data_IF_954807262643
#
_entry.id   IF_954807262643
#
_cell.length_a   1.000
_cell.length_b   1.000
_cell.length_c   1.000
_cell.angle_alpha   90.00
_cell.angle_beta   90.00
_cell.angle_gamma   90.00
#
_symmetry.space_group_name_H-M   'P 1'
#
loop_
_entity.id
_entity.type
_entity.pdbx_description
1 polymer ?
#
# COMPACT_ATOMS: atom_id res chain seq x y z
N UNK A 1 -13.21 47.93 -17.03
CA UNK A 1 -12.97 47.16 -15.69
C UNK A 1 -13.69 46.80 -14.78
N UNK A 2 -15.04 45.98 -15.16
CA UNK A 2 -15.26 45.35 -14.51
C UNK A 2 -15.55 43.48 -14.66
N UNK A 3 -14.58 43.10 -15.16
CA UNK A 3 -14.18 41.75 -16.42
C UNK A 3 -13.49 40.79 -15.18
N UNK A 4 -12.68 41.63 -14.30
CA UNK A 4 -11.22 41.12 -13.34
C UNK A 4 -11.86 40.85 -12.03
N UNK A 5 -13.04 41.36 -11.47
CA UNK A 5 -13.71 40.85 -10.28
C UNK A 5 -14.62 39.59 -10.15
N UNK A 6 -15.19 39.53 -11.26
CA UNK A 6 -16.05 38.27 -11.72
C UNK A 6 -15.09 36.93 -11.51
N UNK A 7 -14.05 37.01 -12.33
CA UNK A 7 -12.72 35.91 -12.51
C UNK A 7 -12.48 35.17 -10.73
N UNK A 8 -12.53 36.27 -10.17
CA UNK A 8 -11.58 36.40 -8.90
C UNK A 8 -12.80 35.79 -7.92
N UNK A 9 -13.94 36.29 -8.20
CA UNK A 9 -14.91 35.39 -7.07
C UNK A 9 -15.27 33.73 -7.81
N UNK A 10 -15.01 33.94 -9.08
CA UNK A 10 -15.23 32.06 -9.25
C UNK A 10 -14.08 31.06 -8.84
N UNK A 11 -13.15 32.02 -9.01
CA UNK A 11 -11.62 31.21 -8.54
C UNK A 11 -11.98 30.84 -7.18
N UNK A 12 -12.38 31.84 -6.48
CA UNK A 12 -12.17 32.00 -4.97
C UNK A 12 -13.62 30.97 -4.39
N UNK A 13 -14.61 30.58 -5.53
CA UNK A 13 -15.91 29.85 -5.43
C UNK A 13 -15.48 28.60 -5.93
N UNK A 14 -14.82 28.37 -6.35
CA UNK A 14 -13.88 26.75 -7.21
C UNK A 14 -13.11 26.45 -6.13
N UNK A 15 -12.15 26.80 -5.49
CA UNK A 15 -11.06 27.19 -4.72
C UNK A 15 -11.34 26.78 -3.45
N UNK A 16 -12.39 27.45 -2.59
CA UNK A 16 -13.17 27.51 -1.23
C UNK A 16 -14.32 26.52 -1.85
N UNK A 17 -14.76 25.66 -2.85
CA UNK A 17 -15.90 24.98 -2.90
C UNK A 17 -14.79 23.57 -2.66
N UNK A 18 -13.66 23.35 -3.12
CA UNK A 18 -12.94 22.29 -2.82
C UNK A 18 -12.59 21.76 -1.61
N UNK A 19 -11.80 23.20 -1.06
CA UNK A 19 -11.20 23.20 0.44
C UNK A 19 -12.44 23.11 1.67
N UNK A 20 -13.51 23.83 0.84
CA UNK A 20 -14.62 23.99 1.77
C UNK A 20 -15.28 22.71 1.92
N UNK A 21 -15.94 22.25 0.75
CA UNK A 21 -16.40 21.18 0.75
C UNK A 21 -15.74 19.67 1.49
N UNK A 22 -14.52 19.71 1.48
CA UNK A 22 -13.66 18.82 2.46
C UNK A 22 -14.01 18.80 4.32
N UNK A 23 -14.23 20.70 4.09
CA UNK A 23 -14.56 20.79 5.83
C UNK A 23 -15.99 20.19 5.82
N UNK A 24 -16.93 20.96 4.82
CA UNK A 24 -18.40 20.27 5.35
C UNK A 24 -18.49 18.89 5.91
N UNK A 25 -17.66 17.99 4.50
CA UNK A 25 -17.68 16.04 5.17
C UNK A 25 -17.07 15.93 6.68
N UNK A 26 -16.14 16.85 6.50
CA UNK A 26 -15.50 16.71 7.81
C UNK A 26 -16.58 17.20 9.07
N UNK A 27 -17.02 18.13 8.73
CA UNK A 27 -18.13 18.50 10.11
C UNK A 27 -18.79 17.59 9.82
N UNK A 28 -19.65 16.79 9.08
CA UNK A 28 -20.65 15.83 8.79
C UNK A 28 -20.72 14.88 9.34
N UNK A 29 -19.26 14.23 9.38
CA UNK A 29 -18.05 12.91 9.98
C UNK A 29 -18.70 13.06 11.16
N UNK A 30 -18.13 14.21 11.81
CA UNK A 30 -18.08 14.71 13.01
C UNK A 30 -19.10 14.46 13.54
N UNK A 31 -20.69 15.00 13.35
CA UNK A 31 -21.68 14.51 13.84
C UNK A 31 -22.17 13.37 13.43
N UNK A 32 -21.92 12.78 12.26
CA UNK A 32 -22.67 11.24 12.45
C UNK A 32 -21.97 10.47 13.39
N UNK A 33 -20.14 10.65 13.57
CA UNK A 33 -19.38 9.70 14.34
C UNK A 33 -19.67 10.44 15.71
N UNK A 34 -19.03 11.44 16.13
CA UNK A 34 -19.21 12.34 17.23
C UNK A 34 -17.59 11.70 17.68
N UNK A 35 -17.67 10.97 18.49
CA UNK A 35 -15.93 10.86 19.70
C UNK A 35 -15.61 9.38 18.89
N UNK A 36 -16.37 9.08 18.03
CA UNK A 36 -15.87 7.59 17.34
C UNK A 36 -15.32 7.69 15.93
N UNK A 37 -14.99 8.65 15.36
CA UNK A 37 -14.36 9.07 14.10
C UNK A 37 -12.79 8.51 14.63
N UNK A 38 -11.92 8.94 15.32
CA UNK A 38 -10.66 8.34 15.48
C UNK A 38 -10.88 6.99 15.53
N UNK A 39 -11.80 6.25 16.61
CA UNK A 39 -11.91 4.88 16.23
C UNK A 39 -11.77 4.01 15.08
N UNK A 40 -12.67 4.45 14.05
CA UNK A 40 -13.05 4.46 12.71
C UNK A 40 -11.51 4.34 11.70
N UNK A 41 -11.29 6.00 11.75
CA UNK A 41 -10.23 5.88 11.41
C UNK A 41 -8.76 4.84 11.99
N UNK A 42 -8.43 4.89 12.77
CA UNK A 42 -7.91 3.81 13.18
C UNK A 42 -8.02 2.41 12.74
N UNK A 43 -9.06 2.01 12.42
CA UNK A 43 -9.77 0.73 11.64
C UNK A 43 -9.06 0.93 10.24
N UNK A 44 -9.79 1.98 9.75
CA UNK A 44 -9.34 2.26 7.96
C UNK A 44 -7.83 2.22 7.88
N UNK A 45 -6.99 3.21 8.98
CA UNK A 45 -5.53 3.30 8.31
C UNK A 45 -4.96 2.12 8.86
N UNK A 46 -5.25 1.06 9.59
CA UNK A 46 -4.68 -0.45 9.55
C UNK A 46 -4.84 -0.79 8.27
N UNK A 47 -6.13 -1.06 7.71
CA UNK A 47 -6.68 -1.56 6.38
C UNK A 47 -5.68 -1.02 5.31
N UNK A 48 -6.02 0.22 5.38
CA UNK A 48 -5.17 1.27 4.37
C UNK A 48 -3.34 0.63 4.13
N UNK A 49 -2.74 0.28 5.15
CA UNK A 49 -1.08 0.17 5.80
C UNK A 49 -1.23 -1.17 5.00
N UNK A 50 -1.78 -2.12 5.74
CA UNK A 50 -2.17 -3.54 4.97
C UNK A 50 -2.36 -3.85 3.71
N UNK A 51 -3.31 -2.66 3.22
CA UNK A 51 -3.55 -2.95 1.46
C UNK A 51 -1.65 -1.97 1.06
N UNK A 52 -1.17 -1.15 1.41
CA UNK A 52 -0.75 -0.63 0.97
C UNK A 52 0.59 -1.51 0.73
N UNK A 53 1.32 -2.64 1.44
CA UNK A 53 2.23 -3.74 1.65
C UNK A 53 1.84 -4.66 0.63
N UNK A 54 0.43 -4.80 0.80
CA UNK A 54 -0.11 -5.99 -0.46
C UNK A 54 0.04 -5.75 -1.54
N UNK A 55 -0.43 -4.72 -1.78
CA UNK A 55 -0.16 -4.02 -3.18
C UNK A 55 1.48 -3.44 -3.61
N UNK A 56 1.95 -3.09 -2.64
CA UNK A 56 3.65 -3.08 -2.76
C UNK A 56 4.30 -4.01 -3.26
N UNK A 57 3.77 -5.62 -2.81
CA UNK A 57 3.96 -6.91 -2.74
C UNK A 57 3.67 -7.31 -4.57
N UNK A 58 2.52 -6.77 -4.88
CA UNK A 58 1.29 -7.25 -5.94
C UNK A 58 2.21 -6.39 -7.53
N UNK A 59 2.99 -5.04 -7.10
CA UNK A 59 3.50 -4.49 -8.05
C UNK A 59 4.57 -5.02 -8.54
N UNK A 60 5.26 -5.42 -7.28
CA UNK A 60 6.99 -5.90 -7.23
C UNK A 60 6.71 -6.82 -8.17
N UNK A 61 5.88 -8.55 -8.42
CA UNK A 61 5.84 -9.44 -8.79
C UNK A 61 5.13 -8.76 -10.30
N UNK A 62 3.96 -8.15 -10.11
CA UNK A 62 4.08 -7.72 -11.77
C UNK A 62 4.77 -6.79 -12.43
N UNK A 63 5.81 -6.16 -12.22
CA UNK A 63 6.58 -5.28 -12.59
C UNK A 63 7.58 -5.77 -13.07
N UNK A 64 8.20 -7.32 -12.26
CA UNK A 64 8.71 -8.30 -12.71
C UNK A 64 8.62 -9.09 -14.34
N UNK A 65 7.23 -9.87 -13.27
CA UNK A 65 6.83 -10.65 -15.25
C UNK A 65 6.87 -9.35 -16.01
N UNK A 66 6.02 -8.19 -16.41
CA UNK A 66 5.79 -7.48 -16.99
C UNK A 66 7.25 -7.24 -17.69
N UNK A 67 8.42 -7.05 -17.01
CA UNK A 67 10.08 -6.68 -17.25
C UNK A 67 10.47 -8.20 -18.06
N UNK A 68 10.13 -9.35 -17.64
CA UNK A 68 10.64 -10.35 -18.00
C UNK A 68 9.69 -10.85 -19.11
N UNK A 69 8.29 -10.60 -19.75
CA UNK A 69 8.05 -10.57 -20.77
C UNK A 69 8.36 -9.76 -21.87
N UNK A 70 8.25 -8.34 -21.10
CA UNK A 70 8.87 -6.85 -22.06
C UNK A 70 10.65 -7.66 -22.96
N UNK A 71 11.13 -7.92 -21.93
CA UNK A 71 12.22 -8.47 -22.21
C UNK A 71 12.74 -9.89 -23.42
N UNK A 72 11.43 -10.61 -22.80
CA UNK A 72 11.72 -11.66 -24.16
C UNK A 72 11.23 -11.37 -25.57
N UNK A 73 10.38 -10.45 -25.41
CA UNK A 73 9.88 -9.75 -26.71
C UNK A 73 10.95 -8.81 -27.42
N UNK A 74 11.75 -8.20 -26.66
CA UNK A 74 12.78 -7.05 -27.33
C UNK A 74 13.94 -7.64 -27.03
N UNK A 75 14.45 -8.81 -26.97
CA UNK A 75 15.78 -9.61 -27.30
C UNK A 75 15.30 -10.95 -28.10
N UNK A 76 15.52 -11.14 -29.63
CA UNK A 76 15.86 -12.27 -29.78
C UNK A 76 17.32 -13.21 -29.62
N UNK A 77 17.96 -12.15 -29.18
CA UNK A 77 19.71 -12.77 -29.32
C UNK A 77 20.30 -12.12 -28.01
N UNK A 78 20.03 -12.96 -26.66
CA UNK A 78 21.06 -12.76 -25.91
C UNK A 78 21.23 -13.88 -24.99
N UNK A 79 21.16 -15.22 -25.28
CA UNK A 79 22.01 -16.54 -24.81
C UNK A 79 23.18 -16.18 -24.47
N UNK A 80 23.83 -15.90 -23.04
CA UNK A 80 24.91 -15.62 -22.82
C UNK A 80 24.87 -15.49 -21.01
N UNK A 81 25.29 -16.53 -20.16
CA UNK A 81 25.52 -16.82 -19.25
C UNK A 81 26.46 -15.60 -18.95
N UNK A 82 26.06 -14.98 -17.54
CA UNK A 82 27.33 -14.34 -16.78
C UNK A 82 27.25 -14.40 -15.06
N UNK A 83 27.78 -15.87 -14.57
CA UNK A 83 28.30 -15.57 -13.35
C UNK A 83 28.98 -15.17 -12.78
N UNK A 84 28.79 -13.53 -12.09
CA UNK A 84 30.42 -12.96 -11.25
C UNK A 84 29.84 -12.90 -10.30
N UNK A 85 31.28 -13.69 -9.70
CA UNK A 85 31.39 -13.63 -8.07
C UNK A 85 32.01 -11.81 -7.50
N UNK A 86 30.93 -12.34 -6.07
CA UNK A 86 31.89 -11.70 -4.50
C UNK A 86 32.33 -9.94 -4.59
N UNK A 87 31.89 -9.59 -3.75
CA UNK A 87 32.68 -8.66 -2.69
C UNK A 87 32.53 -8.93 -1.57
N UNK A 88 32.82 -9.02 -0.36
CA UNK A 88 32.58 -9.25 1.15
C UNK A 88 32.49 -6.91 1.39
N UNK A 89 31.85 -6.51 2.28
CA UNK A 89 32.25 -6.07 3.35
C UNK A 89 31.42 -5.86 4.72
N UNK A 90 32.08 -6.49 5.49
CA UNK A 90 32.22 -6.33 6.93
C UNK A 90 31.39 -5.13 7.70
N UNK A 91 30.53 -5.56 8.24
CA UNK A 91 30.07 -4.37 9.75
C UNK A 91 29.12 -5.66 10.14
N UNK A 92 30.15 -5.04 11.69
CA UNK A 92 29.72 -5.78 12.96
C UNK A 92 28.56 -5.34 13.50
N UNK A 93 27.54 -6.29 13.75
CA UNK A 93 26.53 -5.67 14.64
C UNK A 93 25.78 -6.47 15.64
N UNK A 94 26.90 -7.50 16.98
CA UNK A 94 26.58 -7.89 17.81
C UNK A 94 25.06 -8.04 18.30
N UNK A 95 24.22 -8.36 18.63
CA UNK A 95 23.38 -9.28 19.50
C UNK A 95 22.31 -10.34 19.65
N UNK A 96 22.82 -10.95 20.37
CA UNK A 96 22.12 -12.10 20.65
C UNK A 96 20.87 -11.99 21.27
N UNK A 97 19.82 -12.55 20.83
CA UNK A 97 18.82 -13.14 21.72
C UNK A 97 18.26 -14.75 21.01
N UNK A 98 18.82 -15.72 21.69
CA UNK A 98 17.61 -17.09 21.51
C UNK A 98 16.55 -16.56 22.17
N UNK A 99 15.39 -16.50 22.15
CA UNK A 99 14.10 -17.23 22.71
C UNK A 99 13.47 -18.13 21.70
N UNK A 100 13.52 -19.37 22.71
CA UNK A 100 12.62 -20.98 22.24
C UNK A 100 11.28 -20.01 22.70
N UNK A 101 10.08 -19.83 22.00
CA UNK A 101 8.67 -19.93 22.46
C UNK A 101 8.22 -20.54 20.78
N UNK A 102 7.17 -21.66 21.00
CA UNK A 102 6.53 -22.21 19.96
C UNK A 102 6.29 -22.09 18.32
N UNK A 103 6.30 -23.56 18.68
CA UNK A 103 6.18 -24.25 17.36
C UNK A 103 4.69 -24.19 17.28
N UNK A 104 4.28 -23.01 16.13
CA UNK A 104 3.32 -22.90 15.44
C UNK A 104 3.10 -24.83 15.22
N UNK A 105 2.42 -25.54 15.62
CA UNK A 105 1.90 -26.63 14.93
C UNK A 105 0.66 -25.97 14.13
N UNK A 106 1.24 -26.34 12.50
CA UNK A 106 0.00 -26.01 11.69
C UNK A 106 -0.97 -26.84 11.50
N UNK A 107 -2.04 -26.79 12.59
CA UNK A 107 -3.63 -27.33 12.87
C UNK A 107 -4.13 -27.68 11.69
N UNK A 108 -4.34 -28.03 10.55
CA UNK A 108 -4.84 -28.68 9.25
C UNK A 108 -6.10 -28.93 10.02
N UNK A 109 -7.58 -28.30 9.37
CA UNK A 109 -8.66 -28.23 9.94
C UNK A 109 -8.70 -29.70 9.21
N UNK A 110 -9.89 -29.99 10.88
CA UNK A 110 -10.21 -31.56 9.86
C UNK A 110 -11.43 -31.51 9.45
N UNK A 111 -11.32 -32.15 7.87
CA UNK A 111 -12.40 -32.53 7.30
C UNK A 111 -13.34 -33.27 7.39
N UNK A 112 -14.44 -32.83 7.78
CA UNK A 112 -15.50 -34.03 7.79
C UNK A 112 -16.04 -34.01 6.48
N UNK A 113 -16.14 -35.28 5.47
CA UNK A 113 -16.71 -35.28 4.74
C UNK A 113 -18.37 -35.21 4.74
N UNK A 114 -18.72 -34.57 3.56
CA UNK A 114 -20.47 -34.76 3.39
C UNK A 114 -21.04 -35.64 3.64
N UNK A 115 -22.47 -36.10 4.38
CA UNK A 115 -22.84 -37.22 4.15
C UNK A 115 -23.92 -37.03 3.08
N UNK A 116 -23.90 -38.26 2.33
CA UNK A 116 -24.55 -38.05 1.10
C UNK A 116 -26.06 -39.05 1.50
#
# INVERSE_FOLDING_TARGET
MSTFAVEISSAVFLGLFDVGSMFVIALLAVLLFGGDLPKMGRKFGKFYSEFQRNVGAFKSEVSSVMNDITSEINDPSSSRSSVARSSGASSAKKSALVKDEDEIEASAPKFEPPKK
#
